data_IF_271338712656
#
_entry.id   IF_271338712656
#
_cell.length_a   1.000
_cell.length_b   1.000
_cell.length_c   1.000
_cell.angle_alpha   90.00
_cell.angle_beta   90.00
_cell.angle_gamma   90.00
#
_symmetry.space_group_name_H-M   'P 1'
#
loop_
_entity.id
_entity.type
_entity.pdbx_description
1 polymer ?
#
# COMPACT_ATOMS: atom_id res chain seq x y z
N UNK A 1 -22.74 -50.32 46.58
CA UNK A 1 -21.67 -49.22 47.43
C UNK A 1 -21.38 -48.10 46.49
N UNK A 2 -21.72 -47.08 46.49
CA UNK A 2 -21.70 -45.60 45.75
C UNK A 2 -20.30 -44.79 46.10
N UNK A 3 -19.31 -44.62 45.40
CA UNK A 3 -18.39 -43.51 46.33
C UNK A 3 -18.71 -42.35 45.28
N UNK A 4 -19.06 -41.25 45.91
CA UNK A 4 -19.19 -40.15 45.63
C UNK A 4 -17.97 -39.13 45.50
N UNK A 5 -17.16 -38.78 44.28
CA UNK A 5 -16.34 -38.18 44.36
C UNK A 5 -16.35 -36.55 44.43
N UNK A 6 -16.82 -35.36 45.45
CA UNK A 6 -16.54 -34.56 45.57
C UNK A 6 -15.20 -33.85 45.35
N UNK A 7 -15.30 -33.22 44.02
CA UNK A 7 -14.08 -32.27 43.47
C UNK A 7 -14.13 -31.07 44.30
N UNK A 8 -13.51 -30.33 45.55
CA UNK A 8 -13.23 -29.16 45.67
C UNK A 8 -13.11 -27.69 44.09
N UNK A 9 -13.14 -26.72 44.19
CA UNK A 9 -13.10 -25.94 43.48
C UNK A 9 -11.75 -25.57 43.73
N UNK A 10 -10.34 -25.50 42.53
CA UNK A 10 -9.48 -25.11 43.14
C UNK A 10 -9.62 -23.60 42.77
N UNK A 11 -8.85 -23.15 43.99
CA UNK A 11 -8.81 -21.44 44.22
C UNK A 11 -7.34 -20.86 43.47
N UNK A 12 -7.90 -20.34 42.37
CA UNK A 12 -6.96 -19.45 41.67
C UNK A 12 -6.17 -18.99 42.54
N UNK A 13 -4.86 -18.13 42.28
CA UNK A 13 -3.82 -17.41 43.23
C UNK A 13 -4.39 -16.25 43.23
N UNK A 14 -4.61 -15.20 44.17
CA UNK A 14 -5.26 -14.05 44.57
C UNK A 14 -3.66 -13.10 44.43
N UNK A 15 -2.55 -13.19 43.26
CA UNK A 15 -1.58 -12.52 42.87
C UNK A 15 -1.60 -11.96 41.37
N UNK A 16 -2.58 -11.44 41.15
CA UNK A 16 -2.50 -10.72 39.76
C UNK A 16 -2.29 -9.51 40.09
N UNK A 17 -1.04 -9.10 40.59
CA UNK A 17 -0.91 -7.41 40.64
C UNK A 17 -0.92 -7.19 39.15
N UNK A 18 -1.65 -6.69 38.40
CA UNK A 18 -1.77 -5.79 37.08
C UNK A 18 -1.05 -4.72 37.28
N UNK A 19 0.35 -4.97 37.18
CA UNK A 19 1.22 -3.26 36.74
C UNK A 19 0.61 -2.86 36.04
N UNK A 20 -0.47 -1.54 36.30
CA UNK A 20 -0.61 -0.33 35.39
C UNK A 20 0.82 0.01 35.14
N UNK A 21 1.23 0.30 33.82
CA UNK A 21 2.29 1.04 33.37
C UNK A 21 1.53 2.00 33.30
N UNK A 22 1.36 3.24 34.32
CA UNK A 22 1.24 4.37 34.96
C UNK A 22 1.41 4.92 33.04
N UNK A 23 0.63 5.13 31.84
CA UNK A 23 0.93 6.36 30.86
C UNK A 23 0.82 7.65 31.86
N UNK A 24 2.50 7.77 31.68
CA UNK A 24 2.62 9.38 32.47
C UNK A 24 1.99 10.10 31.18
N UNK A 25 1.10 10.75 32.00
CA UNK A 25 0.14 11.79 31.42
C UNK A 25 1.41 13.40 31.63
N UNK A 26 1.87 13.20 30.73
CA UNK A 26 2.58 14.08 30.20
C UNK A 26 1.80 15.12 29.28
N UNK A 27 1.51 16.14 30.24
CA UNK A 27 0.69 17.82 29.66
C UNK A 27 0.10 17.47 28.63
N UNK A 28 -1.41 17.39 29.08
CA UNK A 28 -2.34 17.64 27.93
C UNK A 28 -2.45 18.99 27.27
N UNK A 29 -1.72 19.40 26.52
CA UNK A 29 -1.64 20.36 25.44
C UNK A 29 -2.93 20.22 24.48
N UNK A 30 -3.78 20.52 25.10
CA UNK A 30 -5.25 20.31 23.83
C UNK A 30 -4.57 19.52 22.61
N UNK A 31 -3.98 19.14 22.27
CA UNK A 31 -3.96 18.85 21.07
C UNK A 31 -5.23 17.51 20.66
N UNK A 32 -6.18 17.88 19.87
CA UNK A 32 -7.18 16.70 19.45
C UNK A 32 -6.27 15.40 18.99
N UNK A 33 -6.54 14.42 19.67
CA UNK A 33 -6.32 13.13 19.54
C UNK A 33 -7.05 12.69 17.70
N UNK A 34 -5.90 12.29 16.77
CA UNK A 34 -5.92 12.46 15.29
C UNK A 34 -7.59 11.49 15.45
N UNK A 35 -8.14 11.26 14.31
CA UNK A 35 -9.49 10.30 13.99
C UNK A 35 -9.00 9.00 14.32
N UNK A 36 -7.33 8.33 13.82
CA UNK A 36 -7.07 6.94 13.76
C UNK A 36 -5.90 6.89 15.38
N UNK A 37 -5.99 7.86 15.72
CA UNK A 37 -5.78 7.88 16.99
C UNK A 37 -3.54 7.43 17.05
N UNK A 38 -3.39 7.26 18.19
CA UNK A 38 -1.81 6.40 17.92
C UNK A 38 -1.70 5.37 18.21
N UNK A 39 -0.56 4.87 17.54
CA UNK A 39 0.12 3.78 17.66
C UNK A 39 0.59 2.87 18.69
N UNK A 40 -0.29 1.93 18.94
CA UNK A 40 0.06 0.74 20.41
C UNK A 40 1.12 -0.26 20.21
N UNK A 41 1.27 -0.59 18.57
CA UNK A 41 2.17 -1.61 18.27
C UNK A 41 1.61 -2.16 16.58
N UNK A 42 2.39 -3.17 16.60
CA UNK A 42 2.01 -4.06 15.34
C UNK A 42 1.63 -5.30 15.62
N UNK A 43 0.84 -5.66 14.64
CA UNK A 43 0.08 -7.46 15.31
C UNK A 43 0.54 -8.19 13.76
N UNK A 44 1.50 -9.12 13.92
CA UNK A 44 1.90 -9.97 13.38
C UNK A 44 2.59 -9.32 11.68
N UNK A 45 3.31 -8.12 12.20
CA UNK A 45 3.62 -7.51 10.65
C UNK A 45 2.54 -6.96 9.82
N UNK A 46 1.22 -7.20 10.41
CA UNK A 46 0.32 -6.57 9.34
C UNK A 46 -0.91 -5.94 9.71
N UNK A 47 -0.88 -5.81 10.89
CA UNK A 47 -2.10 -4.98 11.46
C UNK A 47 -1.43 -4.06 12.31
N UNK A 48 -1.21 -2.40 12.47
CA UNK A 48 -0.81 -1.41 13.06
C UNK A 48 -1.80 -1.27 14.12
N UNK A 49 -2.13 -1.43 15.70
CA UNK A 49 -3.18 -1.22 16.59
C UNK A 49 -2.46 0.18 16.69
N UNK A 50 -4.04 0.80 17.00
CA UNK A 50 -3.88 2.20 17.26
C UNK A 50 -4.89 2.52 18.60
N UNK A 51 -4.93 3.49 19.10
CA UNK A 51 -5.90 3.97 20.22
C UNK A 51 -6.29 5.29 20.44
N UNK A 52 -7.50 5.46 20.00
CA UNK A 52 -7.94 7.26 19.49
C UNK A 52 -9.51 7.45 21.07
N UNK A 53 -9.93 8.22 20.66
CA UNK A 53 -10.97 8.79 21.94
C UNK A 53 -12.73 7.53 22.27
N UNK A 54 -12.79 6.97 20.60
CA UNK A 54 -13.55 5.72 20.52
C UNK A 54 -13.30 4.43 21.80
N UNK A 55 -11.71 4.27 20.88
CA UNK A 55 -11.14 3.23 21.27
C UNK A 55 -10.01 2.36 20.40
N UNK A 56 -10.18 1.19 20.51
CA UNK A 56 -8.90 0.20 19.69
C UNK A 56 -9.52 0.53 18.34
N UNK A 57 -8.15 0.86 17.65
CA UNK A 57 -8.50 0.53 15.74
C UNK A 57 -7.32 -0.37 15.44
N UNK A 58 -7.61 -1.04 14.90
CA UNK A 58 -6.94 -1.97 13.60
C UNK A 58 -6.68 -1.34 11.83
N UNK A 59 -5.32 -0.98 11.49
CA UNK A 59 -5.46 -0.81 10.28
C UNK A 59 -4.45 -1.81 9.69
N UNK A 60 -4.93 -2.30 8.44
CA UNK A 60 -4.42 -3.28 8.05
C UNK A 60 -3.37 -2.47 6.78
N UNK A 61 -1.74 -2.63 7.03
CA UNK A 61 -0.82 -1.82 6.55
C UNK A 61 -0.66 -1.91 5.58
N UNK A 62 -0.79 -3.01 4.62
CA UNK A 62 -1.21 -3.44 3.39
C UNK A 62 -2.35 -2.63 2.87
N UNK A 63 -3.31 -2.61 3.01
CA UNK A 63 -4.00 -1.96 2.28
C UNK A 63 -4.31 -0.19 2.99
N UNK A 64 -3.85 0.02 3.78
CA UNK A 64 -2.99 1.69 4.24
C UNK A 64 -1.98 1.85 3.39
N UNK A 65 -0.84 1.28 2.67
CA UNK A 65 -0.02 1.44 1.71
C UNK A 65 -0.71 1.84 0.33
N UNK A 66 -1.38 0.71 0.19
CA UNK A 66 -1.87 0.56 -1.11
C UNK A 66 -2.76 1.85 -1.24
N UNK A 67 -3.57 2.42 -0.57
CA UNK A 67 -4.59 3.23 -0.23
C UNK A 67 -3.66 4.70 -0.57
N UNK A 68 -3.02 5.05 0.25
CA UNK A 68 -2.31 6.22 0.01
C UNK A 68 -1.56 6.36 -1.18
N UNK A 69 -0.72 4.89 -1.47
CA UNK A 69 -0.24 5.15 -3.39
C UNK A 69 -0.91 5.94 -4.09
N UNK A 70 -2.49 4.82 -4.26
CA UNK A 70 -3.13 5.12 -4.96
C UNK A 70 -3.21 6.81 -4.87
N UNK A 71 -4.01 7.09 -3.88
CA UNK A 71 -4.46 8.87 -3.97
C UNK A 71 -3.23 9.39 -4.14
N UNK A 72 -1.68 9.22 -3.99
CA UNK A 72 -0.54 10.03 -4.36
C UNK A 72 -0.46 9.56 -5.89
N UNK A 73 -0.68 8.74 -6.36
CA UNK A 73 -0.51 8.55 -7.82
C UNK A 73 -2.06 9.52 -8.32
N UNK A 74 -3.01 9.39 -8.16
CA UNK A 74 -4.20 10.02 -8.65
C UNK A 74 -3.59 11.46 -8.76
N UNK A 75 -3.32 12.04 -7.30
CA UNK A 75 -3.45 13.13 -7.26
C UNK A 75 -1.91 13.84 -8.45
N UNK A 76 -0.89 12.88 -8.67
CA UNK A 76 -0.21 13.49 -9.16
C UNK A 76 -0.25 13.39 -10.73
N UNK A 77 -1.20 12.52 -10.92
CA UNK A 77 -1.45 12.62 -12.52
C UNK A 77 -2.28 13.48 -12.83
N UNK A 78 -3.73 13.62 -11.67
CA UNK A 78 -4.18 15.11 -12.49
C UNK A 78 -3.42 16.52 -12.08
N UNK A 79 -2.38 16.61 -11.53
CA UNK A 79 -1.33 17.66 -11.13
C UNK A 79 -0.39 17.75 -13.45
N UNK A 80 0.38 17.12 -13.26
CA UNK A 80 1.38 17.36 -13.95
C UNK A 80 1.67 15.79 -15.02
N UNK A 81 0.95 15.07 -14.42
CA UNK A 81 1.38 13.79 -14.79
C UNK A 81 2.26 13.00 -13.82
N UNK A 82 2.58 11.35 -14.13
CA UNK A 82 3.65 11.21 -13.13
C UNK A 82 4.90 11.00 -13.70
N UNK A 83 5.76 11.75 -12.68
CA UNK A 83 6.91 11.80 -13.00
C UNK A 83 7.85 10.67 -13.36
N UNK A 84 8.99 10.42 -14.48
CA UNK A 84 9.29 9.32 -14.26
C UNK A 84 10.72 9.26 -13.54
N UNK A 85 11.17 8.32 -13.34
CA UNK A 85 12.31 8.05 -12.92
C UNK A 85 13.37 6.88 -13.71
N UNK A 86 14.55 7.68 -14.58
CA UNK A 86 15.21 6.69 -15.17
C UNK A 86 15.77 5.59 -14.83
N UNK A 87 15.38 4.06 -15.51
CA UNK A 87 16.77 3.02 -14.86
C UNK A 87 18.00 3.47 -15.31
N UNK A 88 19.49 3.40 -13.96
CA UNK A 88 20.67 3.27 -14.61
C UNK A 88 20.94 1.87 -14.99
N UNK A 89 20.24 0.71 -14.98
CA UNK A 89 20.51 -0.09 -16.12
C UNK A 89 19.12 -0.38 -16.58
N UNK A 90 18.51 -0.04 -17.92
CA UNK A 90 17.12 -0.66 -18.85
C UNK A 90 17.47 -1.85 -18.49
N UNK A 91 16.11 -2.21 -18.59
CA UNK A 91 15.53 -4.00 -18.50
C UNK A 91 15.11 -4.40 -20.10
N UNK A 92 15.56 -5.54 -20.29
CA UNK A 92 14.83 -5.94 -21.57
C UNK A 92 13.90 -7.13 -20.78
N UNK A 93 12.42 -6.84 -21.66
CA UNK A 93 11.38 -7.46 -21.35
C UNK A 93 11.22 -8.18 -22.51
N UNK A 94 11.05 -9.26 -22.58
CA UNK A 94 10.12 -10.65 -23.68
C UNK A 94 8.22 -10.32 -23.49
N UNK A 95 7.92 -9.57 -24.80
CA UNK A 95 6.56 -9.39 -24.61
C UNK A 95 5.99 -10.63 -26.27
N UNK A 96 4.61 -10.23 -26.06
CA UNK A 96 3.88 -10.77 -27.56
C UNK A 96 4.09 -9.60 -28.31
N UNK A 97 3.38 -10.05 -29.78
CA UNK A 97 3.75 -8.80 -30.50
C UNK A 97 2.60 -7.75 -30.46
N UNK A 98 1.26 -8.37 -29.56
CA UNK A 98 0.20 -7.63 -29.20
C UNK A 98 0.73 -6.59 -28.59
N UNK A 99 1.38 -6.99 -27.25
CA UNK A 99 1.60 -6.04 -26.60
C UNK A 99 2.81 -5.10 -26.72
N UNK A 100 4.01 -5.59 -27.41
CA UNK A 100 5.01 -4.40 -28.35
C UNK A 100 4.00 -3.84 -29.18
N UNK A 101 3.39 -4.03 -30.21
CA UNK A 101 2.23 -3.06 -31.00
C UNK A 101 1.63 -2.01 -29.92
N UNK A 102 0.76 -2.84 -28.72
CA UNK A 102 -0.09 -1.61 -27.76
C UNK A 102 0.98 -0.37 -26.95
N UNK A 103 2.46 -1.27 -26.89
CA UNK A 103 3.43 0.03 -26.09
C UNK A 103 3.80 1.14 -27.22
N UNK A 104 3.82 0.57 -28.59
CA UNK A 104 3.68 1.39 -29.52
C UNK A 104 2.34 2.57 -29.46
N UNK A 105 1.58 1.75 -30.00
CA UNK A 105 0.08 2.55 -30.23
C UNK A 105 -0.12 3.45 -29.22
N UNK A 106 0.28 3.33 -27.68
CA UNK A 106 0.03 3.99 -26.34
C UNK A 106 1.11 4.36 -26.25
N UNK A 107 1.96 4.84 -26.75
CA UNK A 107 3.83 5.61 -26.02
C UNK A 107 3.37 6.51 -25.36
N UNK A 108 2.77 7.51 -26.01
CA UNK A 108 1.94 8.68 -24.88
C UNK A 108 1.60 8.30 -23.54
N UNK A 109 0.64 7.60 -23.56
CA UNK A 109 -0.53 7.21 -22.79
C UNK A 109 0.61 6.78 -21.17
N UNK A 110 1.27 5.80 -21.88
CA UNK A 110 2.43 4.94 -21.09
C UNK A 110 3.32 5.89 -20.28
N UNK A 111 3.98 6.95 -21.56
CA UNK A 111 4.26 8.15 -20.63
C UNK A 111 3.86 8.99 -19.69
N UNK A 112 2.43 9.65 -19.98
CA UNK A 112 1.66 9.70 -18.95
C UNK A 112 1.82 9.07 -17.45
N UNK A 113 1.71 7.94 -17.78
CA UNK A 113 1.71 7.54 -16.63
C UNK A 113 3.18 7.04 -15.51
N UNK A 114 3.95 7.88 -16.51
CA UNK A 114 5.79 7.30 -15.87
C UNK A 114 6.47 6.42 -16.71
N UNK A 115 6.12 6.02 -17.55
CA UNK A 115 6.39 4.29 -17.75
C UNK A 115 7.15 4.71 -18.82
N UNK A 116 8.63 4.55 -19.08
CA UNK A 116 9.29 4.71 -20.52
C UNK A 116 9.94 3.62 -21.41
N UNK A 117 9.10 3.13 -22.12
CA UNK A 117 9.31 1.88 -23.11
C UNK A 117 9.60 2.11 -24.45
N UNK A 118 10.97 1.24 -24.91
CA UNK A 118 11.45 1.28 -26.10
C UNK A 118 10.68 0.13 -26.86
N UNK A 119 9.78 -0.02 -27.88
CA UNK A 119 10.07 -1.85 -28.77
C UNK A 119 11.60 -1.29 -29.54
N UNK A 120 11.94 -2.76 -29.27
CA UNK A 120 13.55 -3.17 -30.10
C UNK A 120 13.60 -4.07 -31.27
N UNK A 121 12.09 -4.82 -30.74
CA UNK A 121 11.43 -5.89 -31.70
C UNK A 121 10.47 -6.14 -32.02
N UNK A 122 10.06 -7.09 -32.65
CA UNK A 122 8.69 -7.88 -32.34
C UNK A 122 8.20 -7.77 -31.54
N UNK A 123 8.69 -8.59 -30.58
CA UNK A 123 9.02 -9.58 -29.33
C UNK A 123 9.34 -9.25 -27.90
N UNK A 124 10.09 -7.65 -28.26
CA UNK A 124 11.15 -6.93 -26.69
C UNK A 124 10.70 -5.42 -26.56
N UNK A 125 11.00 -5.41 -25.44
CA UNK A 125 10.93 -3.75 -25.05
C UNK A 125 12.16 -3.74 -24.16
N UNK A 126 12.44 -2.53 -24.30
CA UNK A 126 13.74 -2.03 -22.96
C UNK A 126 12.64 -1.00 -22.24
N UNK A 127 12.71 -1.59 -20.63
CA UNK A 127 12.16 -0.54 -19.38
C UNK A 127 13.29 0.59 -19.40
N UNK A 128 13.17 1.90 -20.05
CA UNK A 128 14.13 3.02 -19.34
C UNK A 128 13.78 3.92 -18.08
N UNK A 129 12.82 3.96 -17.70
CA UNK A 129 11.97 5.00 -16.73
C UNK A 129 10.79 4.03 -16.25
N UNK A 130 10.70 4.29 -15.40
CA UNK A 130 9.30 3.69 -14.54
C UNK A 130 9.20 5.01 -13.07
N UNK A 131 7.81 5.05 -12.75
CA UNK A 131 6.78 6.14 -11.78
C UNK A 131 8.67 6.48 -10.88
N UNK A 132 8.49 7.60 -10.69
CA UNK A 132 9.64 8.05 -9.45
C UNK A 132 8.90 7.34 -7.71
N UNK A 133 7.28 7.13 -8.11
CA UNK A 133 6.98 6.58 -6.69
C UNK A 133 7.20 4.85 -6.54
N UNK A 134 7.17 4.48 -7.67
CA UNK A 134 7.37 2.87 -8.02
C UNK A 134 8.78 2.89 -8.05
N UNK A 135 9.94 3.47 -8.23
CA UNK A 135 11.04 3.12 -8.33
C UNK A 135 11.99 2.05 -7.97
N UNK A 136 11.40 1.09 -6.60
CA UNK A 136 11.80 0.36 -5.99
C UNK A 136 11.37 -1.11 -6.36
N UNK A 137 10.33 -1.24 -7.19
CA UNK A 137 9.64 -2.38 -7.19
C UNK A 137 10.10 -2.75 -8.37
N UNK A 138 9.55 -4.47 -8.36
CA UNK A 138 10.25 -4.84 -10.02
C UNK A 138 9.46 -4.33 -11.45
N UNK A 139 10.50 -3.62 -12.19
CA UNK A 139 9.88 -2.66 -13.45
C UNK A 139 9.45 -3.89 -14.30
N UNK A 140 9.85 -5.24 -14.31
CA UNK A 140 9.57 -6.13 -15.22
C UNK A 140 7.61 -6.12 -15.35
N UNK A 141 7.68 -6.84 -13.68
CA UNK A 141 6.43 -7.07 -12.96
C UNK A 141 5.54 -6.14 -13.21
N UNK A 142 5.89 -4.68 -12.88
CA UNK A 142 4.74 -3.90 -13.09
C UNK A 142 4.68 -2.99 -14.79
N UNK A 143 5.47 -3.56 -15.15
CA UNK A 143 4.88 -3.14 -16.82
C UNK A 143 3.77 -4.54 -17.16
N UNK A 144 4.45 -5.57 -16.80
CA UNK A 144 3.32 -6.88 -17.37
C UNK A 144 1.75 -6.55 -17.08
N UNK A 145 1.60 -6.25 -15.80
CA UNK A 145 0.32 -5.94 -15.27
C UNK A 145 -0.42 -4.57 -15.94
N UNK A 146 0.60 -3.84 -15.96
CA UNK A 146 0.08 -2.30 -16.59
C UNK A 146 -0.57 -2.43 -17.94
N UNK A 147 0.36 -3.29 -18.94
CA UNK A 147 0.10 -3.80 -19.97
C UNK A 147 -1.16 -4.56 -20.37
N UNK A 148 -1.06 -5.30 -19.08
CA UNK A 148 -2.75 -5.99 -19.15
C UNK A 148 -3.81 -5.35 -19.08
N UNK A 149 -3.69 -4.41 -18.17
CA UNK A 149 -4.59 -3.72 -17.77
C UNK A 149 -4.87 -2.77 -19.02
N UNK A 150 -4.31 -2.27 -20.22
CA UNK A 150 -4.20 -1.81 -20.99
C UNK A 150 -5.08 -2.92 -21.96
N UNK A 151 -4.69 -3.65 -22.25
CA UNK A 151 -5.39 -4.97 -23.14
C UNK A 151 -6.98 -5.09 -22.43
N UNK A 152 -7.12 -4.78 -21.30
CA UNK A 152 -8.47 -5.34 -21.00
C UNK A 152 -9.51 -4.24 -20.83
N UNK A 153 -8.89 -3.06 -20.46
CA UNK A 153 -9.71 -2.05 -20.21
C UNK A 153 -9.42 -0.87 -21.69
N UNK A 154 -8.52 -1.36 -22.37
CA UNK A 154 -8.38 -0.31 -23.45
C UNK A 154 -9.16 0.05 -24.76
N UNK A 155 -10.06 -1.06 -24.77
CA UNK A 155 -10.68 -1.33 -25.88
C UNK A 155 -12.52 -0.79 -25.30
N UNK A 156 -12.29 -0.20 -23.98
CA UNK A 156 -14.04 0.06 -23.74
C UNK A 156 -13.95 1.98 -23.48
N UNK A 157 -15.14 2.48 -23.98
CA UNK A 157 -15.37 3.69 -24.43
C UNK A 157 -15.28 4.60 -22.63
N UNK A 158 -14.88 3.60 -21.71
CA UNK A 158 -15.06 4.45 -20.41
C UNK A 158 -13.54 4.81 -19.98
N UNK A 159 -12.71 5.71 -19.89
CA UNK A 159 -11.40 6.01 -20.42
C UNK A 159 -11.15 6.26 -18.63
N UNK A 160 -12.11 7.13 -18.04
CA UNK A 160 -11.53 7.09 -16.68
C UNK A 160 -11.79 5.69 -15.99
N UNK A 161 -12.85 5.24 -15.93
CA UNK A 161 -13.08 3.24 -15.39
C UNK A 161 -11.09 2.94 -15.60
N UNK A 162 -10.80 2.96 -16.82
CA UNK A 162 -9.66 1.80 -17.10
C UNK A 162 -8.30 3.14 -16.32
N UNK A 163 -8.55 4.49 -16.17
CA UNK A 163 -7.26 5.13 -15.69
C UNK A 163 -7.01 4.55 -14.48
N UNK A 164 -8.14 4.84 -13.24
CA UNK A 164 -8.71 4.02 -11.74
C UNK A 164 -8.03 2.83 -11.89
N UNK A 165 -7.97 1.59 -12.59
CA UNK A 165 -7.72 0.41 -12.66
C UNK A 165 -6.14 0.14 -12.58
N UNK A 166 -5.48 1.38 -13.61
CA UNK A 166 -4.45 1.31 -13.79
C UNK A 166 -3.59 1.68 -12.65
N UNK A 167 -4.13 2.91 -12.15
CA UNK A 167 -3.43 3.53 -11.13
C UNK A 167 -3.46 2.34 -9.44
N UNK A 168 -4.49 1.82 -10.20
CA UNK A 168 -5.18 0.22 -8.31
C UNK A 168 -3.92 -0.30 -8.94
N UNK A 169 -3.64 -1.27 -9.81
CA UNK A 169 -2.58 -1.95 -10.28
C UNK A 169 -1.21 -1.50 -9.70
N UNK A 170 -1.08 -0.40 -10.34
CA UNK A 170 0.10 0.54 -9.86
C UNK A 170 0.53 0.73 -8.04
N UNK A 171 -0.37 0.73 -7.94
CA UNK A 171 -0.50 1.39 -5.96
C UNK A 171 -0.39 -0.19 -5.35
N UNK A 172 -0.75 -1.12 -5.90
CA UNK A 172 -0.73 -2.75 -5.54
C UNK A 172 1.04 -3.03 -5.83
N UNK A 173 1.18 -2.70 -6.72
CA UNK A 173 3.28 -2.71 -6.61
C UNK A 173 3.76 -1.63 -5.54
N UNK A 174 3.30 -0.89 -5.48
CA UNK A 174 3.87 0.36 -4.16
C UNK A 174 4.04 -0.29 -2.93
N UNK A 175 2.42 -0.95 -2.52
CA UNK A 175 2.28 -1.85 -1.57
C UNK A 175 3.10 -2.92 -0.52
N UNK A 176 3.76 -3.84 -1.59
CA UNK A 176 4.37 -5.08 -1.28
C UNK A 176 5.79 -4.86 -0.46
N UNK A 177 5.79 -3.93 0.38
CA UNK A 177 6.48 -3.24 1.30
C UNK A 177 6.29 -3.29 2.77
N UNK A 178 4.70 -3.77 2.86
CA UNK A 178 4.12 -4.02 4.08
C UNK A 178 4.42 -4.20 5.39
N UNK A 179 4.86 -5.89 5.14
CA UNK A 179 5.43 -7.23 5.63
C UNK A 179 7.04 -6.37 6.48
N UNK A 180 7.37 -5.37 6.38
CA UNK A 180 8.24 -4.82 7.70
C UNK A 180 7.77 -4.64 8.81
N UNK A 181 8.77 -4.90 9.73
CA UNK A 181 8.95 -4.17 10.90
C UNK A 181 8.42 -2.58 11.42
N UNK A 182 7.69 -2.02 11.71
CA UNK A 182 7.26 -0.51 11.53
C UNK A 182 7.68 -0.37 13.00
N UNK A 183 8.72 1.17 13.14
CA UNK A 183 8.43 1.91 14.63
C UNK A 183 7.46 2.69 14.80
N UNK A 184 6.95 2.82 16.24
CA UNK A 184 5.90 3.85 16.79
C UNK A 184 5.93 4.61 16.05
N UNK A 185 7.04 5.35 15.53
CA UNK A 185 6.73 7.05 14.56
C UNK A 185 6.74 6.54 13.64
N UNK A 186 6.98 5.38 12.80
CA UNK A 186 6.53 4.98 11.26
C UNK A 186 5.48 4.88 11.07
N UNK A 187 4.64 3.88 12.10
CA UNK A 187 3.12 3.83 12.28
C UNK A 187 2.54 4.86 12.28
N UNK A 188 2.82 5.70 13.41
CA UNK A 188 2.04 7.15 13.83
C UNK A 188 2.22 7.94 12.06
N UNK A 189 3.28 7.91 11.65
CA UNK A 189 3.36 8.52 10.11
C UNK A 189 2.27 7.96 9.35
N UNK A 190 2.45 6.59 9.07
CA UNK A 190 0.79 6.15 8.09
C UNK A 190 -0.02 6.47 8.77
N UNK A 191 -0.72 6.41 9.56
CA UNK A 191 -1.73 6.79 10.25
C UNK A 191 -2.00 7.99 9.78
N UNK A 192 -1.16 9.12 9.76
CA UNK A 192 -1.47 9.94 9.64
C UNK A 192 -1.56 10.50 8.13
N UNK A 193 -1.02 9.95 7.49
CA UNK A 193 -0.51 9.92 5.68
C UNK A 193 -2.26 9.19 5.28
N UNK A 194 -2.99 8.04 5.91
CA UNK A 194 -4.18 7.38 5.82
C UNK A 194 -5.20 8.72 6.01
N UNK A 195 -5.21 9.10 7.06
CA UNK A 195 -6.18 10.52 7.29
C UNK A 195 -6.33 11.23 6.66
N UNK A 196 -5.27 11.65 5.50
CA UNK A 196 -5.31 12.85 4.48
C UNK A 196 -5.67 11.97 3.22
N UNK A 197 -6.57 10.52 3.23
CA UNK A 197 -6.70 10.18 1.98
C UNK A 197 -8.61 10.68 2.00
N UNK A 198 -9.10 10.83 0.77
CA UNK A 198 -10.62 10.89 0.61
C UNK A 198 -11.36 9.96 1.49
N UNK A 199 -10.84 8.75 1.54
CA UNK A 199 -11.72 7.51 2.17
C UNK A 199 -11.70 7.17 3.55
N UNK A 200 -10.43 7.89 4.03
CA UNK A 200 -10.35 7.27 6.09
C UNK A 200 -11.34 7.47 7.04
#
# INVERSE_FOLDING_TARGET
GFFGLSQSPSQMPSNWTGTTVGLDAGQDDGALIPPLGYALGQLHGVYILAQNINGLVAVDMHAAHERITYERLKRAMDADGLKTQPLLVPVSLALSAREVALVTDRADELSEIGLQLEAVSEESVIIRGVPSMLSRDNPEQLVRDVLSDFLEFGSSNRINDGRDEILSTMACHGSVRANRKLSIPEMNALLRDMEETERS
#
